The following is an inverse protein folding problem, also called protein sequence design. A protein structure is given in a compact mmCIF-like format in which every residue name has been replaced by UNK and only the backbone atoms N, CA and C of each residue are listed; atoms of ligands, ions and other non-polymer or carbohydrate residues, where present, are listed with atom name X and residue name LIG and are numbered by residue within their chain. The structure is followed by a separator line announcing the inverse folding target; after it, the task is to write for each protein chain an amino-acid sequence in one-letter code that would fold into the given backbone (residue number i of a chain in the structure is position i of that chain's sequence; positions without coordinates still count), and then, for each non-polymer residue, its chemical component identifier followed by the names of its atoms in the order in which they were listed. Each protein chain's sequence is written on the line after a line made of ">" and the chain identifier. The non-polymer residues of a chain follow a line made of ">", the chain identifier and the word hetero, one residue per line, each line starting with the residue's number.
data_IF_862775054291
#
_entry.id   IF_862775054291
#
_cell.length_a   1.000
_cell.length_b   1.000
_cell.length_c   1.000
_cell.angle_alpha   90.00
_cell.angle_beta   90.00
_cell.angle_gamma   90.00
#
_symmetry.space_group_name_H-M   'P 1'
#
loop_
_entity.id
_entity.type
_entity.pdbx_description
1 polymer ?
#
# COMPACT_ATOMS: atom_id res chain seq x y z
N UNK A 1 -14.36 14.17 -25.46
CA UNK A 1 -13.38 14.41 -26.31
C UNK A 1 -12.50 14.55 -25.62
N UNK A 2 -11.73 13.38 -24.92
CA UNK A 2 -11.35 12.84 -24.06
C UNK A 2 -9.82 12.27 -24.14
N UNK A 3 -9.12 12.65 -25.60
CA UNK A 3 -8.39 11.82 -25.69
C UNK A 3 -7.26 12.26 -24.80
N UNK A 4 -6.99 12.17 -23.84
CA UNK A 4 -5.76 11.92 -22.63
C UNK A 4 -4.42 12.66 -23.29
N UNK A 5 -3.85 13.45 -23.48
CA UNK A 5 -2.51 13.97 -24.64
C UNK A 5 -1.32 13.19 -23.67
N UNK A 6 -0.88 12.74 -25.09
CA UNK A 6 0.42 11.45 -24.37
C UNK A 6 1.59 12.74 -23.94
N UNK A 7 1.46 12.95 -22.93
CA UNK A 7 2.95 13.92 -21.99
C UNK A 7 4.10 13.17 -23.09
N UNK A 8 4.73 14.08 -23.46
CA UNK A 8 6.18 13.73 -23.85
C UNK A 8 7.16 14.63 -22.95
N UNK A 9 6.51 13.22 -21.81
CA UNK A 9 7.80 13.57 -20.79
C UNK A 9 7.54 12.54 -19.56
N UNK A 10 8.65 12.56 -18.69
CA UNK A 10 8.22 12.27 -17.43
C UNK A 10 6.67 12.48 -16.92
N UNK A 11 6.27 11.55 -16.94
CA UNK A 11 4.27 12.12 -16.70
C UNK A 11 4.54 12.63 -15.14
N UNK A 12 3.12 12.60 -14.93
CA UNK A 12 2.79 13.13 -13.33
C UNK A 12 3.17 11.93 -12.63
N UNK A 13 3.75 11.98 -11.76
CA UNK A 13 3.86 11.33 -10.15
C UNK A 13 3.54 11.55 -9.39
N UNK A 14 3.16 10.53 -8.75
CA UNK A 14 1.81 10.27 -8.04
C UNK A 14 3.31 9.17 -6.70
N UNK A 15 3.13 10.27 -5.59
CA UNK A 15 3.86 9.65 -4.27
C UNK A 15 2.73 9.28 -3.38
N UNK A 16 3.23 8.14 -2.54
CA UNK A 16 1.88 7.59 -1.76
C UNK A 16 2.91 7.27 -0.34
N UNK A 17 2.79 8.24 0.19
CA UNK A 17 3.61 6.99 2.29
C UNK A 17 2.48 6.70 2.50
N UNK A 18 2.87 5.26 3.12
CA UNK A 18 2.46 4.31 3.79
C UNK A 18 3.33 4.78 5.00
N UNK A 19 1.82 4.96 6.06
CA UNK A 19 2.27 5.41 7.47
C UNK A 19 2.28 3.93 8.36
N UNK A 20 0.03 3.72 8.87
CA UNK A 20 -0.03 2.88 9.54
C UNK A 20 -1.23 2.37 9.15
N UNK A 21 -1.70 1.00 9.74
CA UNK A 21 -2.94 0.60 9.83
C UNK A 21 -3.54 0.40 11.57
N UNK A 22 -4.74 0.61 11.51
CA UNK A 22 -5.37 0.42 12.73
C UNK A 22 -6.16 -0.56 13.19
N UNK A 23 -6.22 -1.15 14.34
CA UNK A 23 -7.12 -2.16 14.80
C UNK A 23 -7.60 -2.85 13.59
N UNK A 24 -6.56 -3.86 13.05
CA UNK A 24 -6.77 -4.92 12.06
C UNK A 24 -6.90 -6.23 12.40
N UNK A 25 -7.83 -7.01 12.06
CA UNK A 25 -8.65 -7.78 12.73
C UNK A 25 -7.22 -9.23 13.18
N UNK A 26 -7.60 -10.08 14.35
CA UNK A 26 -6.59 -11.10 14.47
C UNK A 26 -6.62 -12.10 13.62
N UNK A 27 -6.45 -12.85 13.01
CA UNK A 27 -6.77 -14.12 11.85
C UNK A 27 -6.01 -14.81 12.16
N UNK A 28 -4.82 -15.26 13.23
CA UNK A 28 -4.22 -15.99 14.10
C UNK A 28 -4.93 -16.44 14.99
N UNK A 29 -4.63 -17.60 16.10
CA UNK A 29 -4.64 -18.02 17.35
C UNK A 29 -4.48 -17.30 18.32
N UNK A 30 -3.19 -16.56 17.84
CA UNK A 30 -1.93 -15.58 18.51
C UNK A 30 -3.00 -14.68 18.92
N UNK A 31 -4.30 -14.18 18.70
CA UNK A 31 -4.82 -12.74 18.08
C UNK A 31 -3.92 -11.84 17.74
N UNK A 32 -3.15 -12.03 16.72
CA UNK A 32 -2.89 -10.92 16.34
C UNK A 32 -2.74 -11.79 14.64
N UNK A 33 -2.10 -10.61 13.84
CA UNK A 33 -1.69 -10.60 11.99
C UNK A 33 -0.36 -10.23 11.17
N UNK A 34 -0.18 -10.70 10.69
CA UNK A 34 1.29 -10.26 9.90
C UNK A 34 1.09 -9.22 8.18
N UNK A 35 0.46 -8.10 8.85
CA UNK A 35 0.12 -7.14 7.70
C UNK A 35 1.31 -6.81 6.58
N UNK A 36 0.53 -6.68 5.27
CA UNK A 36 0.92 -5.74 4.40
C UNK A 36 0.58 -5.57 3.36
N UNK A 37 0.78 -4.43 2.98
CA UNK A 37 0.23 -3.25 1.56
C UNK A 37 0.42 -3.94 0.30
N UNK A 38 -0.63 -3.65 -1.08
CA UNK A 38 0.01 -3.98 -1.90
C UNK A 38 -0.88 -2.90 -2.81
N UNK A 39 -0.37 -1.58 -3.30
CA UNK A 39 -0.39 -0.30 -3.93
C UNK A 39 -0.71 -0.66 -5.43
N UNK A 40 -1.59 -0.71 -6.19
CA UNK A 40 -1.79 -1.06 -7.41
C UNK A 40 -2.36 0.47 -8.29
N UNK A 41 -1.37 0.75 -9.03
CA UNK A 41 -1.32 1.96 -9.81
C UNK A 41 -1.17 1.91 -11.23
N UNK A 42 -2.13 1.97 -12.38
CA UNK A 42 -1.78 1.84 -13.89
C UNK A 42 -1.28 0.17 -14.32
N UNK A 43 -1.71 -0.69 -13.54
CA UNK A 43 -1.07 -2.17 -13.77
C UNK A 43 0.34 -2.14 -13.42
N UNK A 44 1.21 -1.14 -12.88
CA UNK A 44 2.12 -1.31 -11.60
C UNK A 44 1.72 -1.70 -10.28
N UNK A 45 2.27 -2.77 -9.49
CA UNK A 45 1.94 -3.09 -8.38
C UNK A 45 3.73 -2.93 -7.43
N UNK A 46 3.20 -1.71 -5.87
CA UNK A 46 4.21 -1.92 -5.21
C UNK A 46 3.53 -3.04 -3.53
N UNK A 47 4.97 -3.08 -3.21
CA UNK A 47 4.36 -4.37 -1.66
C UNK A 47 5.04 -3.77 -0.70
N UNK A 48 4.47 -3.56 0.38
CA UNK A 48 5.40 -3.20 1.97
C UNK A 48 5.88 -4.32 2.33
N UNK A 49 6.83 -4.06 3.10
CA UNK A 49 7.30 -4.90 4.45
C UNK A 49 6.23 -5.44 5.01
N UNK A 50 6.65 -6.92 5.59
CA UNK A 50 5.45 -7.31 6.14
C UNK A 50 5.96 -6.98 7.76
N UNK A 51 4.74 -6.53 8.89
CA UNK A 51 4.66 -6.11 9.77
C UNK A 51 4.54 -7.61 10.71
N UNK A 52 5.00 -8.23 11.69
CA UNK A 52 4.50 -9.56 12.49
C UNK A 52 3.94 -9.16 13.54
N UNK A 53 2.95 -10.27 13.69
CA UNK A 53 2.66 -10.16 15.11
C UNK A 53 1.91 -8.83 15.21
N UNK A 54 1.24 -8.03 14.85
CA UNK A 54 0.46 -6.51 15.00
C UNK A 54 -0.87 -6.48 14.23
N UNK A 55 -2.08 -6.01 15.09
CA UNK A 55 -2.97 -5.29 14.67
C UNK A 55 -2.63 -3.58 14.32
N UNK A 56 -1.59 -2.98 14.84
CA UNK A 56 -1.62 -1.64 14.37
C UNK A 56 -0.25 -2.11 13.81
N UNK A 57 -0.05 -2.32 12.43
CA UNK A 57 1.54 -1.73 11.79
C UNK A 57 1.59 -0.69 11.46
N UNK A 58 3.06 -0.50 11.87
CA UNK A 58 3.72 1.22 11.21
C UNK A 58 4.68 0.77 10.51
N UNK A 59 4.82 1.35 9.11
CA UNK A 59 5.57 1.31 8.43
C UNK A 59 6.42 2.85 7.62
N UNK A 60 6.12 3.45 8.14
CA UNK A 60 6.92 4.85 8.33
C UNK A 60 8.66 4.52 8.72
#
# INVERSE_FOLDING_TARGET
>A
GDHGVKAQGEGWVLTVALIEGTKLAALDSTGFSDPYVVFTCGGKSKTSSIKFQTLNPQWN
#
